data_IF_924016144208
#
_entry.id   IF_924016144208
#
_cell.length_a   1.000
_cell.length_b   1.000
_cell.length_c   1.000
_cell.angle_alpha   90.00
_cell.angle_beta   90.00
_cell.angle_gamma   90.00
#
_symmetry.space_group_name_H-M   'P 1'
#
loop_
_entity.id
_entity.type
_entity.pdbx_description
1 polymer ?
#
# COMPACT_ATOMS: atom_id res chain seq x y z
N UNK A 1 8.07 -8.94 3.22
CA UNK A 1 7.78 -8.11 4.22
C UNK A 1 8.39 -7.13 4.57
N UNK A 2 8.28 -6.37 4.29
CA UNK A 2 8.63 -4.75 5.10
C UNK A 2 8.02 -4.35 6.36
N UNK A 3 7.20 -4.64 7.10
CA UNK A 3 6.52 -3.94 8.28
C UNK A 3 7.67 -3.02 8.45
N UNK A 4 7.81 -1.38 8.16
CA UNK A 4 8.08 -0.57 8.41
C UNK A 4 7.18 0.02 9.69
N UNK A 5 7.98 -0.03 10.80
CA UNK A 5 7.33 1.00 12.05
C UNK A 5 7.38 2.18 11.81
N UNK A 6 6.48 2.81 11.43
CA UNK A 6 6.13 3.90 10.79
C UNK A 6 5.66 4.69 11.90
N UNK A 7 5.36 5.68 12.97
CA UNK A 7 4.65 6.04 14.33
C UNK A 7 3.43 6.45 13.86
N UNK A 8 3.64 7.71 12.40
CA UNK A 8 2.33 7.83 11.52
C UNK A 8 1.44 7.06 11.32
N UNK A 9 1.84 5.99 10.70
CA UNK A 9 1.22 4.39 10.13
C UNK A 9 0.11 3.78 11.14
N UNK A 10 1.12 3.97 12.20
CA UNK A 10 0.60 3.23 13.36
C UNK A 10 -0.70 3.74 14.35
N UNK A 11 0.00 5.01 14.04
CA UNK A 11 -1.09 5.97 14.64
C UNK A 11 -2.55 6.11 13.73
N UNK A 12 -2.67 6.31 12.57
CA UNK A 12 -3.94 6.23 11.52
C UNK A 12 -4.47 5.09 11.84
N UNK A 13 -3.57 3.31 11.88
CA UNK A 13 -4.31 2.05 12.01
C UNK A 13 -5.40 2.11 13.37
N UNK A 14 -4.55 2.64 14.39
CA UNK A 14 -5.49 2.85 15.75
C UNK A 14 -6.54 3.38 15.74
N UNK A 15 -6.54 4.96 15.21
CA UNK A 15 -7.05 5.76 14.87
C UNK A 15 -8.85 4.84 14.12
N UNK A 16 -8.62 4.30 13.23
CA UNK A 16 -9.27 4.09 11.98
C UNK A 16 -9.71 3.01 12.81
N UNK A 17 -9.65 1.65 13.45
CA UNK A 17 -10.03 1.17 14.47
C UNK A 17 -10.85 1.45 15.71
N UNK A 18 -10.20 2.35 16.47
CA UNK A 18 -11.48 2.92 17.46
C UNK A 18 -12.45 3.21 16.67
N UNK A 19 -12.55 4.20 15.75
CA UNK A 19 -13.44 5.03 15.05
C UNK A 19 -14.68 3.32 14.92
N UNK A 20 -13.85 2.45 14.27
CA UNK A 20 -14.86 1.54 13.62
C UNK A 20 -15.38 0.57 15.02
N UNK A 21 -14.83 0.64 16.02
CA UNK A 21 -15.57 0.06 17.23
C UNK A 21 -16.48 0.72 17.98
N UNK A 22 -16.15 1.81 17.89
CA UNK A 22 -16.97 2.69 18.14
C UNK A 22 -18.42 2.65 17.70
N UNK A 23 -18.79 2.69 16.48
CA UNK A 23 -19.74 2.69 15.69
C UNK A 23 -20.16 1.50 15.88
N UNK A 24 -19.45 0.17 15.97
CA UNK A 24 -20.32 -0.93 16.54
C UNK A 24 -20.61 -0.88 17.63
N UNK A 25 -20.48 -0.25 18.61
CA UNK A 25 -20.68 0.17 19.76
C UNK A 25 -21.82 0.89 19.85
N UNK A 26 -21.79 1.77 19.40
CA UNK A 26 -23.83 3.21 19.55
C UNK A 26 -24.31 2.45 18.80
N UNK A 27 -24.18 1.60 17.33
CA UNK A 27 -25.31 1.02 16.41
C UNK A 27 -25.89 -0.24 16.93
N UNK A 28 -25.44 -1.06 18.31
CA UNK A 28 -25.54 -2.15 19.06
C UNK A 28 -25.82 -2.09 19.78
N UNK A 29 -25.08 -1.16 21.10
CA UNK A 29 -26.12 -0.68 22.17
C UNK A 29 -26.87 0.77 22.56
N UNK A 30 -26.58 1.37 21.47
CA UNK A 30 -27.70 2.84 21.56
C UNK A 30 -28.62 2.77 20.77
N UNK A 31 -28.69 1.85 19.43
CA UNK A 31 -30.01 1.74 18.51
C UNK A 31 -30.22 0.36 18.44
N UNK A 32 -29.80 -0.60 18.24
CA UNK A 32 -30.40 -2.22 18.07
C UNK A 32 -30.80 -2.40 19.02
N UNK A 33 -30.19 -2.69 20.20
CA UNK A 33 -30.93 -3.29 21.56
C UNK A 33 -32.02 -2.73 22.09
N UNK A 34 -32.25 -0.86 22.35
CA UNK A 34 -33.40 -0.12 22.96
C UNK A 34 -34.41 -0.30 21.98
N UNK A 35 -34.04 -0.11 20.95
CA UNK A 35 -34.96 0.09 19.51
C UNK A 35 -35.66 -1.24 18.92
N UNK A 36 -35.02 -2.47 18.62
CA UNK A 36 -35.67 -3.36 18.46
C UNK A 36 -35.08 -4.27 18.60
N UNK A 37 -35.12 -4.40 19.87
CA UNK A 37 -34.72 -5.74 21.12
C UNK A 37 -35.47 -7.08 20.72
N UNK A 38 -36.86 -6.92 20.00
CA UNK A 38 -36.84 -8.78 19.75
C UNK A 38 -37.69 -8.62 18.32
N UNK A 39 -36.91 -7.83 17.29
CA UNK A 39 -37.58 -7.95 15.80
C UNK A 39 -36.72 -8.54 14.94
N UNK A 40 -36.78 -9.05 13.76
CA UNK A 40 -36.00 -9.95 13.27
C UNK A 40 -35.34 -8.55 12.47
N UNK A 41 -35.56 -7.77 12.07
CA UNK A 41 -35.16 -6.53 11.28
C UNK A 41 -33.97 -6.15 12.37
N UNK A 42 -33.97 -5.64 13.56
CA UNK A 42 -32.69 -5.60 14.14
C UNK A 42 -31.53 -6.31 14.22
N UNK A 43 -31.90 -8.02 14.23
CA UNK A 43 -31.01 -9.06 14.19
C UNK A 43 -30.52 -9.03 13.04
N UNK A 44 -31.36 -8.21 11.76
CA UNK A 44 -30.49 -8.66 9.90
C UNK A 44 -29.60 -7.44 9.77
N UNK A 45 -30.30 -6.41 10.62
CA UNK A 45 -29.28 -5.08 10.52
C UNK A 45 -27.81 -5.07 11.16
N UNK A 46 -27.87 -5.93 12.65
CA UNK A 46 -26.87 -6.25 13.42
C UNK A 46 -25.85 -7.32 12.42
N UNK A 47 -26.40 -8.10 12.20
CA UNK A 47 -25.44 -9.45 11.24
C UNK A 47 -24.75 -8.60 10.13
N UNK A 48 -25.67 -7.47 9.58
CA UNK A 48 -25.16 -6.77 8.19
C UNK A 48 -24.04 -5.81 8.54
N UNK A 49 -24.51 -5.41 9.27
CA UNK A 49 -23.16 -3.75 10.16
C UNK A 49 -21.81 -4.85 10.98
N UNK A 50 -22.48 -6.08 11.16
CA UNK A 50 -21.06 -6.92 12.01
C UNK A 50 -20.75 -7.69 10.68
N UNK A 51 -21.09 -7.67 9.51
CA UNK A 51 -20.17 -8.48 8.71
C UNK A 51 -19.77 -7.43 7.34
N UNK A 52 -19.86 -6.09 7.38
CA UNK A 52 -19.88 -4.94 6.74
C UNK A 52 -18.49 -4.49 7.42
N UNK A 53 -18.13 -4.64 8.88
CA UNK A 53 -16.77 -3.47 9.75
C UNK A 53 -15.99 -5.10 10.03
N UNK A 54 -16.35 -6.45 9.92
CA UNK A 54 -15.21 -7.20 9.45
C UNK A 54 -14.44 -7.47 8.44
N UNK A 55 -15.31 -7.13 6.86
CA UNK A 55 -14.98 -6.65 5.77
C UNK A 55 -13.92 -5.89 5.29
N UNK A 56 -14.72 -4.51 6.03
CA UNK A 56 -13.56 -3.44 5.85
C UNK A 56 -12.43 -3.43 6.55
N UNK A 57 -12.35 -4.50 7.93
CA UNK A 57 -11.29 -4.71 8.83
C UNK A 57 -10.41 -5.49 8.08
N UNK A 58 -10.81 -6.64 7.45
CA UNK A 58 -10.32 -7.52 6.53
C UNK A 58 -9.10 -6.94 5.36
N UNK A 59 -10.02 -5.88 4.75
CA UNK A 59 -9.66 -5.62 3.84
C UNK A 59 -8.46 -4.49 3.91
N UNK A 60 -8.65 -3.38 5.01
CA UNK A 60 -7.24 -2.78 5.63
C UNK A 60 -6.17 -3.52 5.82
N UNK A 61 -6.33 -4.51 7.08
CA UNK A 61 -5.50 -5.19 7.14
C UNK A 61 -4.89 -5.90 5.92
N UNK A 62 -5.55 -6.31 4.44
CA UNK A 62 -4.72 -6.89 3.31
C UNK A 62 -4.00 -5.78 2.75
N UNK A 63 -4.69 -5.08 2.68
CA UNK A 63 -3.92 -3.53 2.18
C UNK A 63 -2.36 -3.10 2.74
N UNK A 64 -2.61 -3.09 3.81
CA UNK A 64 -1.75 -2.53 4.99
C UNK A 64 -0.35 -3.56 5.13
N UNK A 65 -0.73 -4.99 4.66
CA UNK A 65 0.05 -6.04 4.47
C UNK A 65 1.15 -6.47 3.35
N UNK A 66 0.18 -5.68 2.37
CA UNK A 66 0.66 -6.17 0.69
C UNK A 66 1.88 -5.79 0.61
N UNK A 67 2.54 -6.38 -0.36
CA UNK A 67 4.32 -5.86 -0.69
C UNK A 67 3.60 -5.27 -2.05
N UNK A 68 3.89 -3.60 -1.79
CA UNK A 68 3.61 -2.51 -2.66
C UNK A 68 4.34 -2.87 -4.09
N UNK A 69 4.76 -4.27 -4.52
CA UNK A 69 5.55 -4.94 -5.34
C UNK A 69 6.96 -3.58 -5.84
N UNK A 70 7.97 -4.20 -4.96
CA UNK A 70 9.24 -3.94 -5.21
C UNK A 70 9.68 -4.26 -6.56
N UNK A 71 10.56 -3.61 -6.52
CA UNK A 71 11.44 -3.49 -8.18
C UNK A 71 13.20 -4.34 -7.50
N UNK A 72 13.25 -5.72 -8.20
CA UNK A 72 14.27 -6.06 -8.16
C UNK A 72 15.37 -5.76 -7.94
N UNK A 73 16.65 -5.95 -7.05
CA UNK A 73 17.75 -5.28 -6.81
C UNK A 73 18.74 -6.01 -7.50
N UNK A 74 19.46 -5.27 -8.34
CA UNK A 74 20.42 -5.75 -8.98
C UNK A 74 21.95 -6.77 -7.57
N UNK A 75 21.87 -7.81 -7.62
CA UNK A 75 22.94 -8.68 -6.71
C UNK A 75 24.46 -8.34 -6.90
N UNK A 76 25.10 -7.59 -8.02
CA UNK A 76 26.43 -7.20 -8.56
C UNK A 76 25.94 -5.54 -8.69
N UNK A 77 26.76 -4.87 -7.89
CA UNK A 77 26.56 -3.12 -8.59
C UNK A 77 26.53 -3.14 -9.64
N UNK A 78 25.13 -2.39 -10.70
CA UNK A 78 25.41 -2.33 -12.05
C UNK A 78 26.67 -1.00 -11.90
N UNK A 79 28.03 -1.70 -12.76
CA UNK A 79 28.42 -0.78 -12.72
C UNK A 79 28.16 0.34 -14.50
N UNK A 80 28.05 1.34 -13.84
CA UNK A 80 27.60 2.09 -14.74
C UNK A 80 28.49 3.03 -16.00
N UNK A 81 30.45 2.40 -15.42
CA UNK A 81 31.19 2.67 -16.29
C UNK A 81 30.87 2.41 -17.83
N UNK A 82 29.98 1.26 -18.41
CA UNK A 82 29.56 0.98 -20.11
C UNK A 82 29.11 1.83 -20.52
N UNK A 83 28.04 3.14 -19.73
CA UNK A 83 27.68 4.25 -20.24
C UNK A 83 28.44 5.03 -20.77
N UNK A 84 29.65 5.84 -20.53
CA UNK A 84 30.63 6.58 -20.36
C UNK A 84 31.51 6.10 -21.75
N UNK A 85 31.56 5.13 -22.10
CA UNK A 85 32.98 4.49 -23.03
C UNK A 85 32.02 4.68 -24.16
N UNK A 86 30.83 4.88 -24.26
CA UNK A 86 29.50 4.78 -25.59
C UNK A 86 28.83 6.34 -25.62
N UNK A 87 29.28 7.61 -24.69
CA UNK A 87 29.00 8.27 -25.05
C UNK A 87 29.05 9.21 -26.63
N UNK A 88 30.71 8.72 -27.20
CA UNK A 88 31.30 9.15 -28.15
C UNK A 88 30.67 8.75 -29.42
N UNK A 89 29.79 7.48 -29.91
CA UNK A 89 29.29 7.16 -30.83
C UNK A 89 27.84 7.16 -30.67
N UNK A 90 27.10 7.84 -31.22
CA UNK A 90 25.21 7.61 -31.73
C UNK A 90 24.42 6.84 -30.48
N UNK A 91 24.83 7.15 -29.31
CA UNK A 91 23.34 6.38 -28.33
C UNK A 91 22.59 7.66 -27.41
N UNK A 92 22.37 8.55 -27.92
CA UNK A 92 21.21 9.63 -27.60
C UNK A 92 19.50 8.95 -28.64
N UNK A 93 19.94 7.59 -29.13
CA UNK A 93 19.30 7.16 -30.16
C UNK A 93 18.58 5.68 -29.63
N UNK A 94 18.15 5.40 -27.95
CA UNK A 94 17.55 4.65 -27.84
C UNK A 94 16.96 4.54 -26.84
N UNK A 95 16.58 5.78 -26.09
CA UNK A 95 15.44 5.76 -25.09
C UNK A 95 13.98 5.88 -25.01
N UNK A 96 13.96 5.90 -26.48
CA UNK A 96 12.59 5.13 -27.44
C UNK A 96 11.77 4.29 -27.65
N UNK A 97 12.07 3.24 -26.45
CA UNK A 97 11.18 1.90 -26.42
C UNK A 97 11.09 1.85 -24.52
N UNK A 98 10.15 2.19 -23.94
CA UNK A 98 9.60 2.04 -22.96
C UNK A 98 10.20 2.68 -21.82
N UNK A 99 10.24 3.64 -21.27
CA UNK A 99 10.60 4.84 -20.71
C UNK A 99 11.08 4.31 -18.87
N UNK A 100 12.50 3.90 -19.08
CA UNK A 100 12.80 2.94 -18.25
C UNK A 100 13.87 4.55 -17.63
N UNK A 101 13.95 4.81 -16.31
CA UNK A 101 15.26 5.54 -15.82
C UNK A 101 15.60 4.91 -15.04
N UNK A 102 16.87 6.04 -14.20
CA UNK A 102 17.65 5.15 -13.33
C UNK A 102 17.49 5.76 -12.21
N UNK A 103 17.38 4.82 -10.79
CA UNK A 103 17.66 5.64 -9.63
C UNK A 103 18.85 5.18 -8.65
N UNK A 104 19.18 6.78 -8.21
CA UNK A 104 20.96 6.72 -8.13
C UNK A 104 20.17 6.81 -6.43
N UNK A 105 19.71 6.24 -5.99
CA UNK A 105 19.66 5.76 -4.50
C UNK A 105 19.65 4.31 -4.37
N UNK A 106 19.08 3.64 -5.50
CA UNK A 106 18.99 2.14 -5.22
C UNK A 106 19.62 1.23 -6.37
N UNK A 107 20.63 2.17 -6.80
CA UNK A 107 21.64 1.92 -7.91
C UNK A 107 20.98 0.64 -8.69
N UNK A 108 19.38 1.18 -9.25
CA UNK A 108 19.04 0.19 -10.36
C UNK A 108 18.44 1.15 -11.11
N UNK A 109 17.96 0.33 -12.34
CA UNK A 109 16.80 0.49 -13.55
C UNK A 109 15.85 0.82 -13.12
N UNK A 110 14.83 1.59 -13.44
CA UNK A 110 13.35 1.82 -12.80
C UNK A 110 12.37 1.53 -13.72
N UNK A 111 11.67 0.55 -14.13
CA UNK A 111 10.86 0.62 -15.10
C UNK A 111 10.20 2.03 -15.19
N UNK A 112 9.23 2.52 -16.73
CA UNK A 112 8.45 3.13 -16.70
C UNK A 112 7.12 3.18 -15.66
N UNK A 113 6.68 4.75 -15.11
CA UNK A 113 5.70 4.96 -13.74
C UNK A 113 6.37 4.18 -12.28
N UNK A 114 7.54 3.60 -12.14
CA UNK A 114 8.41 3.34 -11.04
C UNK A 114 8.07 4.52 -9.92
N UNK A 115 8.75 4.80 -8.90
CA UNK A 115 9.07 5.75 -7.93
C UNK A 115 9.67 5.32 -6.98
N UNK A 116 10.98 6.14 -6.29
CA UNK A 116 11.70 5.69 -5.22
C UNK A 116 11.09 5.82 -3.58
N UNK A 117 10.19 5.41 -2.98
CA UNK A 117 9.75 5.67 -1.74
C UNK A 117 10.40 5.84 -1.07
N UNK A 118 11.36 7.14 -0.13
CA UNK A 118 11.56 7.60 0.40
C UNK A 118 11.36 6.87 2.03
N UNK A 119 10.26 6.30 2.41
CA UNK A 119 9.45 5.40 3.56
C UNK A 119 10.09 4.13 3.33
N UNK A 120 10.19 3.71 2.00
CA UNK A 120 10.50 2.15 2.25
C UNK A 120 12.03 2.15 1.93
N UNK A 121 12.27 3.08 1.16
CA UNK A 121 13.69 3.07 0.70
C UNK A 121 14.06 2.10 -0.22
N UNK A 122 13.34 1.73 -1.12
CA UNK A 122 12.98 0.91 -2.50
C UNK A 122 12.48 2.07 -3.68
N UNK A 123 12.51 1.15 -4.69
CA UNK A 123 12.08 2.01 -5.80
C UNK A 123 10.43 0.57 -5.81
N UNK A 124 9.30 1.32 -6.38
CA UNK A 124 8.32 0.76 -5.89
C UNK A 124 7.27 0.49 -7.05
N UNK A 125 6.45 -0.15 -7.70
CA UNK A 125 5.97 -0.31 -8.98
C UNK A 125 4.83 0.50 -8.96
N UNK A 126 4.10 1.02 -9.40
CA UNK A 126 2.93 1.94 -9.60
C UNK A 126 2.08 0.72 -9.98
N UNK A 127 1.17 0.13 -9.25
CA UNK A 127 0.21 -0.72 -10.34
C UNK A 127 -0.73 0.38 -10.19
N UNK A 128 -0.84 0.59 -12.00
CA UNK A 128 -2.52 1.14 -12.10
C UNK A 128 -4.08 0.60 -12.02
#
# INVERSE_FOLDING_TARGET
MLFRKDPCGIVCILLTYAMLLHCLYVILFVLIIPLFNESLYGTLNALIICSLIFLSILSHVRAAYSDPGFVPLPKKGLDFSDVTTNVNTNSSLKSNEIGWTICNRCDTYRPARSHHCRICKRCVRRLM
#
